data_IF_813250771831
#
_entry.id   IF_813250771831
#
_cell.length_a   1.000
_cell.length_b   1.000
_cell.length_c   1.000
_cell.angle_alpha   90.00
_cell.angle_beta   90.00
_cell.angle_gamma   90.00
#
_symmetry.space_group_name_H-M   'P 1'
#
loop_
_entity.id
_entity.type
_entity.pdbx_description
1 polymer ?
#
# COMPACT_ATOMS: atom_id res chain seq x y z
N UNK A 1 5.41 10.17 19.48
CA UNK A 1 4.87 10.85 18.56
C UNK A 1 3.75 11.92 19.27
N UNK A 2 3.61 13.07 18.34
CA UNK A 2 2.91 14.64 19.05
C UNK A 2 2.07 15.00 18.71
N UNK A 3 1.47 14.45 17.22
CA UNK A 3 0.65 15.07 16.27
C UNK A 3 -0.94 13.33 15.96
N UNK A 4 -1.80 13.35 16.49
CA UNK A 4 -2.47 12.48 16.17
C UNK A 4 -4.01 13.32 15.33
N UNK A 5 -4.05 14.55 14.23
CA UNK A 5 -4.84 15.29 13.82
C UNK A 5 -5.27 14.55 12.51
N UNK A 6 -4.67 13.89 12.22
CA UNK A 6 -4.06 12.95 11.13
C UNK A 6 -4.95 11.92 11.07
N UNK A 7 -5.07 11.46 11.97
CA UNK A 7 -5.74 9.92 12.44
C UNK A 7 -6.95 9.62 11.85
N UNK A 8 -6.75 8.75 11.06
CA UNK A 8 -7.90 8.02 10.73
C UNK A 8 -8.65 6.45 11.05
N UNK A 9 -9.92 6.28 11.46
CA UNK A 9 -9.92 4.86 11.87
C UNK A 9 -10.28 4.15 10.17
N UNK A 10 -9.84 3.11 9.97
CA UNK A 10 -9.78 2.45 8.60
C UNK A 10 -10.92 1.15 9.22
N UNK A 11 -12.19 0.60 8.73
CA UNK A 11 -12.73 -0.42 8.80
C UNK A 11 -11.74 -1.46 8.97
N UNK A 12 -11.85 -2.57 9.19
CA UNK A 12 -11.60 -4.06 9.56
C UNK A 12 -11.49 -4.88 8.14
N UNK A 13 -12.55 -4.47 7.57
CA UNK A 13 -12.54 -5.07 6.04
C UNK A 13 -11.79 -3.85 5.33
N UNK A 14 -11.50 -2.89 5.07
CA UNK A 14 -10.60 -2.18 4.33
C UNK A 14 -9.32 -3.02 5.03
N UNK A 15 -8.86 -3.02 5.94
CA UNK A 15 -7.16 -3.80 6.62
C UNK A 15 -7.58 -4.15 5.74
N UNK A 16 -8.31 -5.39 6.01
CA UNK A 16 -8.20 -7.21 5.37
C UNK A 16 -7.44 -7.26 4.22
N UNK A 17 -8.24 -6.16 3.19
CA UNK A 17 -8.37 -6.15 1.65
C UNK A 17 -7.03 -5.64 1.61
N UNK A 18 -7.00 -4.06 2.01
CA UNK A 18 -5.42 -3.64 2.00
C UNK A 18 -4.08 -4.54 2.40
N UNK A 19 -4.21 -5.10 3.12
CA UNK A 19 -2.96 -6.10 3.43
C UNK A 19 -2.73 -7.02 2.43
N UNK A 20 -3.42 -7.67 1.69
CA UNK A 20 -3.49 -8.46 0.39
C UNK A 20 -2.79 -7.82 -0.64
N UNK A 21 -3.47 -6.81 -0.61
CA UNK A 21 -2.68 -5.82 -1.52
C UNK A 21 -1.13 -5.70 -1.45
N UNK A 22 -0.68 -5.18 -0.56
CA UNK A 22 0.85 -5.34 -0.27
C UNK A 22 1.55 -6.98 -0.28
N UNK A 23 0.69 -7.71 0.43
CA UNK A 23 1.04 -8.95 0.46
C UNK A 23 1.24 -9.04 -1.05
N UNK A 24 0.55 -9.21 -2.05
CA UNK A 24 0.35 -9.59 -3.15
C UNK A 24 1.78 -8.72 -4.13
N UNK A 25 1.68 -7.35 -3.81
CA UNK A 25 3.14 -6.66 -4.19
C UNK A 25 4.62 -7.20 -3.26
N UNK A 26 4.72 -7.73 -2.33
CA UNK A 26 5.63 -8.31 -1.74
C UNK A 26 6.11 -9.63 -2.15
N UNK A 27 4.80 -10.30 -3.10
CA UNK A 27 5.21 -11.71 -3.69
C UNK A 27 5.46 -11.80 -4.81
N UNK A 28 5.61 -10.70 -5.42
CA UNK A 28 5.55 -10.12 -7.27
C UNK A 28 4.20 -11.05 -7.82
N UNK A 29 2.92 -10.74 -6.82
CA UNK A 29 1.73 -11.57 -7.50
C UNK A 29 0.99 -10.55 -8.03
N UNK A 30 0.97 -9.86 -9.35
CA UNK A 30 0.19 -8.99 -10.17
C UNK A 30 -1.66 -9.32 -9.97
N UNK A 31 -1.73 -10.47 -10.30
CA UNK A 31 -3.20 -10.76 -10.15
C UNK A 31 -4.13 -10.88 -9.16
N UNK A 32 -2.81 -10.93 -7.56
CA UNK A 32 -3.61 -10.53 -6.32
C UNK A 32 -3.71 -9.08 -6.24
N UNK A 33 -3.00 -8.38 -6.65
CA UNK A 33 -2.53 -6.93 -6.50
C UNK A 33 -3.77 -6.28 -7.60
N UNK A 34 -3.92 -6.61 -8.53
CA UNK A 34 -5.20 -6.18 -9.46
C UNK A 34 -6.54 -6.75 -8.61
N UNK A 35 -6.53 -7.83 -8.28
CA UNK A 35 -8.28 -8.36 -7.46
C UNK A 35 -8.52 -7.49 -6.33
N UNK A 36 -7.84 -7.34 -4.99
CA UNK A 36 -8.10 -6.33 -4.11
C UNK A 36 -8.06 -5.16 -4.23
N UNK A 37 -7.24 -4.70 -5.67
CA UNK A 37 -7.48 -3.29 -5.62
C UNK A 37 -9.05 -3.07 -5.96
N UNK A 38 -9.50 -4.18 -6.95
CA UNK A 38 -10.76 -3.42 -7.05
C UNK A 38 -12.02 -3.95 -5.97
N UNK A 39 -11.38 -4.70 -5.25
CA UNK A 39 -12.46 -5.35 -3.85
C UNK A 39 -12.23 -3.93 -3.30
N UNK A 40 -11.00 -3.64 -2.70
CA UNK A 40 -11.52 -1.93 -2.21
C UNK A 40 -11.51 -0.56 -2.85
N UNK A 41 -11.95 -0.78 -4.22
CA UNK A 41 -12.51 0.36 -4.89
C UNK A 41 -11.85 1.17 -5.55
N UNK A 42 -10.11 0.79 -5.85
CA UNK A 42 -9.13 1.63 -6.25
C UNK A 42 -9.69 1.58 -7.59
N UNK A 43 -9.87 0.36 -8.46
CA UNK A 43 -10.20 -0.08 -9.73
C UNK A 43 -11.78 0.01 -9.74
N UNK A 44 -12.41 0.40 -10.59
CA UNK A 44 -13.78 -0.27 -10.76
C UNK A 44 -13.86 -1.36 -11.69
N UNK A 45 -12.95 -1.87 -12.72
CA UNK A 45 -12.81 -3.12 -13.19
C UNK A 45 -13.21 -3.15 -14.43
N UNK A 46 -13.63 -1.57 -14.86
CA UNK A 46 -14.08 -1.34 -16.12
C UNK A 46 -13.16 -0.40 -16.47
N UNK A 47 -12.28 -0.42 -16.36
CA UNK A 47 -11.03 0.60 -16.83
C UNK A 47 -10.07 0.38 -18.23
N UNK A 48 -9.79 1.09 -19.10
CA UNK A 48 -8.61 0.41 -20.11
C UNK A 48 -7.58 -0.50 -19.52
N UNK A 49 -7.09 -1.38 -20.26
CA UNK A 49 -6.19 -2.29 -19.71
C UNK A 49 -4.92 -1.68 -19.55
N UNK A 50 -4.51 -0.26 -19.67
CA UNK A 50 -3.26 0.93 -19.41
C UNK A 50 -3.74 1.33 -18.57
N UNK A 51 -4.57 1.40 -17.91
CA UNK A 51 -4.90 2.28 -16.36
C UNK A 51 -4.79 1.09 -15.42
N UNK A 52 -5.29 -0.31 -15.38
CA UNK A 52 -4.97 -1.40 -14.38
C UNK A 52 -3.77 -1.62 -14.42
N UNK A 53 -2.75 -1.60 -15.37
CA UNK A 53 -1.57 -1.73 -15.84
C UNK A 53 -0.65 -0.49 -14.43
N UNK A 54 -1.11 0.77 -15.40
CA UNK A 54 -0.06 1.33 -14.35
C UNK A 54 -0.85 1.80 -13.54
N UNK A 55 -1.62 1.08 -12.59
CA UNK A 55 -1.80 0.85 -11.05
C UNK A 55 -1.06 -0.20 -10.32
N UNK A 56 -1.31 -1.28 -11.36
CA UNK A 56 -0.97 -2.56 -11.00
C UNK A 56 0.58 -2.22 -11.13
N UNK A 57 1.68 -1.74 -11.72
CA UNK A 57 3.14 -1.20 -11.97
C UNK A 57 3.20 -0.52 -10.82
N UNK A 58 2.62 0.80 -10.34
CA UNK A 58 2.75 1.52 -9.30
C UNK A 58 2.83 1.08 -7.93
N UNK A 59 1.89 -0.16 -7.74
CA UNK A 59 1.54 -0.87 -6.39
C UNK A 59 2.95 -1.78 -6.47
N UNK A 60 3.17 -2.35 -7.33
CA UNK A 60 4.21 -3.28 -7.50
C UNK A 60 5.41 -2.73 -7.61
N UNK A 61 5.90 -1.20 -7.78
CA UNK A 61 6.92 -0.04 -7.94
C UNK A 61 6.64 -0.47 -5.82
N UNK A 62 6.23 0.33 -4.94
CA UNK A 62 5.84 0.24 -3.80
C UNK A 62 6.46 -1.34 -2.79
N UNK A 63 5.99 -2.06 -3.39
CA UNK A 63 6.18 -3.76 -3.32
C UNK A 63 7.67 -4.00 -3.38
N UNK A 64 8.59 -3.12 -3.87
CA UNK A 64 10.36 -3.38 -4.24
C UNK A 64 10.46 -3.60 -2.55
N UNK A 65 10.29 -2.51 -1.80
CA UNK A 65 11.11 -2.35 -0.54
C UNK A 65 10.27 -3.37 0.52
N UNK A 66 9.52 -4.46 0.21
CA UNK A 66 8.64 -5.07 1.11
C UNK A 66 9.58 -6.61 0.56
N UNK A 67 9.79 -6.82 -0.99
CA UNK A 67 10.49 -7.91 -1.99
C UNK A 67 11.80 -8.43 -1.58
N UNK A 68 13.01 -7.00 -1.00
CA UNK A 68 13.95 -7.51 -0.86
C UNK A 68 14.16 -8.07 0.55
N UNK A 69 15.27 -8.89 0.71
CA UNK A 69 15.49 -9.28 2.25
C UNK A 69 16.86 -9.00 2.18
N UNK A 70 17.22 -7.77 1.90
CA UNK A 70 18.40 -6.88 2.58
C UNK A 70 17.53 -5.17 2.84
N UNK A 71 19.10 -4.58 3.29
CA UNK A 71 18.86 -2.81 3.21
C UNK A 71 18.01 -2.73 2.08
N UNK A 72 16.91 -1.88 2.28
CA UNK A 72 16.13 -1.15 1.00
C UNK A 72 16.74 0.37 1.53
N UNK A 73 17.35 0.69 0.21
CA UNK A 73 18.39 2.18 0.36
C UNK A 73 16.91 3.36 -0.24
N UNK A 74 16.16 3.84 0.50
CA UNK A 74 15.20 4.83 0.14
C UNK A 74 15.76 5.88 -0.26
N UNK A 75 16.73 6.16 -0.36
CA UNK A 75 17.55 7.74 -0.74
C UNK A 75 17.84 7.43 -2.35
N UNK A 76 18.50 6.23 -2.60
CA UNK A 76 19.07 5.93 -3.59
C UNK A 76 18.41 5.09 -4.81
N UNK A 77 17.07 5.06 -4.68
CA UNK A 77 16.32 4.18 -5.05
C UNK A 77 15.27 5.25 -6.15
N UNK A 78 15.02 4.75 -7.30
CA UNK A 78 14.19 5.64 -8.12
C UNK A 78 12.88 5.29 -8.00
N UNK A 79 12.25 4.76 -7.08
CA UNK A 79 11.07 4.82 -6.88
C UNK A 79 10.12 5.55 -6.58
N UNK A 80 10.10 7.05 -5.99
CA UNK A 80 9.67 8.17 -6.56
C UNK A 80 9.63 8.53 -7.79
N UNK A 81 10.56 8.37 -8.81
CA UNK A 81 10.72 8.81 -10.37
C UNK A 81 9.43 7.69 -11.24
N UNK A 82 9.68 6.51 -10.77
CA UNK A 82 8.81 5.66 -11.38
C UNK A 82 7.66 5.76 -11.20
N UNK A 83 7.11 6.07 -9.84
CA UNK A 83 5.47 6.10 -9.48
C UNK A 83 4.95 7.67 -10.00
N UNK A 84 6.08 8.03 -10.19
CA UNK A 84 5.46 9.86 -11.15
C UNK A 84 5.24 9.81 -12.58
N UNK A 85 5.85 8.29 -12.91
CA UNK A 85 6.07 8.28 -14.56
C UNK A 85 4.62 7.83 -15.04
N UNK A 86 3.62 6.92 -13.59
CA UNK A 86 2.45 6.76 -13.54
C UNK A 86 1.23 7.33 -13.26
N UNK A 87 1.79 8.35 -12.92
CA UNK A 87 0.50 9.40 -12.21
C UNK A 87 -0.02 10.21 -13.64
N UNK A 88 1.00 10.37 -14.84
CA UNK A 88 -0.51 10.94 -16.03
C UNK A 88 -1.18 9.99 -16.69
N UNK A 89 -0.77 8.74 -16.39
CA UNK A 89 -1.66 7.93 -17.32
C UNK A 89 -2.92 7.40 -16.14
N UNK A 90 -3.07 7.62 -14.70
CA UNK A 90 -3.46 7.34 -13.96
C UNK A 90 -4.58 8.88 -13.98
N UNK A 91 -3.79 9.64 -13.89
CA UNK A 91 -5.17 11.33 -14.11
C UNK A 91 -6.14 11.16 -15.64
N UNK A 92 -5.53 10.62 -16.67
CA UNK A 92 -6.43 10.21 -18.14
C UNK A 92 -7.49 9.72 -18.35
N UNK A 93 -7.32 8.28 -17.11
CA UNK A 93 -8.07 7.12 -17.70
C UNK A 93 -8.90 6.50 -16.34
N UNK A 94 -8.63 7.49 -15.53
CA UNK A 94 -9.81 6.83 -14.19
C UNK A 94 -11.02 7.23 -14.25
N UNK A 95 -11.46 6.04 -13.98
CA UNK A 95 -13.28 6.28 -14.19
C UNK A 95 -13.67 6.73 -13.11
N UNK A 96 -13.48 6.65 -11.76
CA UNK A 96 -13.90 7.38 -10.47
C UNK A 96 -12.66 7.54 -9.67
N UNK A 97 -13.10 8.72 -8.91
CA UNK A 97 -11.67 8.68 -7.72
C UNK A 97 -12.07 7.72 -6.68
N UNK A 98 -10.87 7.32 -6.23
CA UNK A 98 -10.75 6.40 -5.13
C UNK A 98 -11.64 6.37 -3.71
N UNK A 99 -11.79 6.03 -2.77
CA UNK A 99 -12.54 5.94 -1.74
C UNK A 99 -11.70 6.93 -0.58
N UNK A 100 -12.15 7.77 0.20
CA UNK A 100 -11.46 8.68 0.91
C UNK A 100 -10.58 8.15 2.15
N UNK A 101 -10.58 7.23 2.15
CA UNK A 101 -9.56 6.19 3.29
C UNK A 101 -8.71 6.17 2.67
N UNK A 102 -8.21 5.66 1.53
CA UNK A 102 -6.80 5.47 0.19
C UNK A 102 -6.29 6.32 0.39
N UNK A 103 -6.94 7.94 -0.21
CA UNK A 103 -6.48 8.80 -0.21
C UNK A 103 -5.38 9.15 1.26
N UNK A 104 -5.83 9.07 2.33
CA UNK A 104 -4.72 9.33 3.29
C UNK A 104 -3.72 7.94 3.91
N UNK A 105 -4.31 7.19 3.82
CA UNK A 105 -3.23 6.02 3.47
C UNK A 105 -2.08 6.13 2.35
N UNK A 106 -2.65 6.16 1.67
CA UNK A 106 -1.49 6.35 0.53
C UNK A 106 -0.78 7.99 0.87
N UNK A 107 -1.56 9.14 1.17
CA UNK A 107 -0.39 9.98 1.63
C UNK A 107 0.84 9.56 3.00
N UNK A 108 -0.36 8.74 4.16
CA UNK A 108 0.95 8.28 5.06
C UNK A 108 1.89 7.65 4.40
N UNK A 109 2.04 6.73 3.71
CA UNK A 109 2.63 6.03 3.24
C UNK A 109 3.72 6.26 2.14
N UNK A 110 3.18 7.00 1.45
CA UNK A 110 3.97 8.14 0.72
C UNK A 110 5.13 9.25 1.52
N UNK A 111 4.59 9.76 2.15
CA UNK A 111 4.82 10.82 3.48
C UNK A 111 6.24 9.79 4.36
N UNK A 112 5.72 8.80 4.67
CA UNK A 112 6.87 7.82 5.33
C UNK A 112 8.17 7.05 4.53
N UNK A 113 7.65 6.94 2.92
CA UNK A 113 8.79 6.46 2.32
C UNK A 113 9.71 6.99 1.76
N UNK A 114 8.82 8.99 1.34
CA UNK A 114 9.81 10.04 1.43
C UNK A 114 10.55 10.60 2.49
N UNK A 115 10.22 10.83 3.38
CA UNK A 115 10.92 10.89 5.16
C UNK A 115 12.20 10.02 5.15
N UNK A 116 11.85 8.69 4.69
CA UNK A 116 13.64 7.54 4.67
C UNK A 116 14.20 8.41 3.89
N UNK A 117 13.65 8.04 2.64
CA UNK A 117 14.74 8.90 1.65
C UNK A 117 15.51 9.90 1.34
N UNK A 118 14.56 11.11 2.37
CA UNK A 118 15.36 12.02 2.74
C UNK A 118 16.39 12.10 3.72
N UNK A 119 16.21 11.01 4.82
CA UNK A 119 17.48 10.91 5.78
C UNK A 119 18.23 9.86 5.27
N UNK A 120 18.65 9.31 4.07
CA UNK A 120 19.12 8.17 3.13
C UNK A 120 18.98 7.12 4.27
N UNK A 121 17.78 6.85 4.82
CA UNK A 121 17.50 5.54 5.66
C UNK A 121 17.58 4.04 4.73
N UNK A 122 18.40 3.14 5.51
CA UNK A 122 18.80 1.91 5.27
C UNK A 122 17.76 1.11 6.08
N UNK A 123 16.66 0.14 5.40
CA UNK A 123 15.31 -0.21 6.21
C UNK A 123 15.34 -1.68 5.68
N UNK A 124 15.50 -3.26 6.32
CA UNK A 124 15.08 -4.25 5.65
C UNK A 124 13.62 -4.37 6.25
N UNK A 125 12.91 -4.15 5.11
CA UNK A 125 11.25 -3.88 5.27
C UNK A 125 10.68 -5.42 5.38
N UNK A 126 11.81 -6.53 4.34
CA UNK A 126 10.59 -7.24 4.28
C UNK A 126 10.70 -8.32 5.28
N UNK A 127 11.42 -8.73 6.56
CA UNK A 127 11.12 -9.08 8.34
C UNK A 127 9.74 -8.78 8.92
N UNK A 128 10.22 -7.15 8.66
CA UNK A 128 9.37 -6.61 9.55
C UNK A 128 7.91 -6.61 9.35
N UNK A 129 7.66 -6.37 7.31
CA UNK A 129 6.49 -7.13 6.93
C UNK A 129 5.89 -8.40 7.44
N UNK A 130 6.57 -9.36 6.67
CA UNK A 130 6.60 -10.87 7.15
C UNK A 130 6.10 -10.93 9.21
N UNK A 131 6.60 -10.63 9.28
CA UNK A 131 5.92 -10.58 10.93
C UNK A 131 4.73 -9.89 10.97
N UNK A 132 4.31 -8.81 9.97
CA UNK A 132 3.33 -8.27 10.50
C UNK A 132 2.02 -8.91 9.94
N UNK A 133 2.41 -9.94 8.98
CA UNK A 133 1.30 -10.45 7.98
C UNK A 133 1.28 -11.59 8.88
N UNK A 134 2.22 -11.96 9.42
CA UNK A 134 2.21 -13.74 10.28
C UNK A 134 0.86 -13.41 11.16
N UNK A 135 1.25 -12.35 11.71
CA UNK A 135 0.61 -11.97 12.67
C UNK A 135 -0.59 -11.50 12.97
N UNK A 136 -0.96 -11.10 11.12
CA UNK A 136 -2.04 -10.48 11.23
C UNK A 136 -3.54 -11.35 11.52
N UNK A 137 -4.75 -10.90 12.04
CA UNK A 137 -5.41 -11.81 12.53
C UNK A 137 -7.21 -11.49 11.67
N UNK A 138 -7.15 -11.98 10.25
CA UNK A 138 -8.16 -11.61 10.02
C UNK A 138 -10.07 -11.51 10.53
N UNK A 139 -10.55 -10.52 9.94
CA UNK A 139 -11.83 -10.40 9.71
C UNK A 139 -12.31 -9.58 11.82
N UNK A 140 -13.53 -9.81 12.25
CA UNK A 140 -13.90 -9.00 13.69
C UNK A 140 -13.94 -7.87 13.31
N UNK A 141 -14.50 -7.05 14.18
CA UNK A 141 -14.68 -5.51 14.87
C UNK A 141 -13.05 -5.28 15.02
N UNK A 142 -13.02 -4.11 15.18
CA UNK A 142 -11.81 -3.41 16.25
C UNK A 142 -12.18 -3.58 17.69
N UNK A 143 -13.88 -3.92 18.11
CA UNK A 143 -13.80 -4.51 18.90
C UNK A 143 -13.06 -5.85 19.79
N UNK A 144 -13.59 -6.65 19.12
CA UNK A 144 -13.39 -7.79 19.23
C UNK A 144 -11.93 -8.15 19.17
N UNK A 145 -11.27 -7.32 19.15
CA UNK A 145 -9.88 -7.70 18.54
C UNK A 145 -9.19 -7.09 19.89
N UNK A 146 -9.50 -5.94 20.89
CA UNK A 146 -9.27 -5.39 22.24
C UNK A 146 -10.05 -6.40 23.11
N UNK A 147 -11.19 -6.89 23.37
CA UNK A 147 -11.39 -7.86 24.62
C UNK A 147 -10.76 -8.99 24.87
N UNK A 148 -9.97 -9.38 24.20
CA UNK A 148 -9.31 -10.40 24.58
C UNK A 148 -7.77 -10.23 25.10
N UNK A 149 -7.40 -9.17 25.75
CA UNK A 149 -6.39 -8.30 26.63
C UNK A 149 -7.09 -8.18 27.29
N UNK A 150 -7.72 -8.07 27.97
CA UNK A 150 -8.49 -8.03 29.51
C UNK A 150 -8.75 -9.38 30.57
#
# INVERSE_FOLDING_TARGET
LLDFGACREYSKSFVDNYIEVIHGAAHNDRDKVLHYSRVLGFLTGHEAKVMETAHVDSVMILGEAFRCNDKFAFGEQDITRRIQSQVPIMLTHRMCPPPEETYSLHRKMSGVFLLVARLNGYVNCKPIFDEIYNNYQYGGTWEDMHAGNL
#
